data_IF_569603990471
#
_entry.id   IF_569603990471
#
_cell.length_a   1.000
_cell.length_b   1.000
_cell.length_c   1.000
_cell.angle_alpha   90.00
_cell.angle_beta   90.00
_cell.angle_gamma   90.00
#
_symmetry.space_group_name_H-M   'P 1'
#
loop_
_entity.id
_entity.type
_entity.pdbx_description
1 polymer ?
#
# COMPACT_ATOMS: atom_id res chain seq x y z
N UNK A 1 -2.10 -25.60 -40.34
CA UNK A 1 -0.53 -24.96 -39.60
C UNK A 1 -1.24 -23.88 -38.51
N UNK A 2 -0.95 -24.48 -37.26
CA UNK A 2 -1.53 -23.82 -35.87
C UNK A 2 -0.24 -23.05 -35.38
N UNK A 3 -0.50 -21.73 -35.36
CA UNK A 3 0.73 -21.45 -34.24
C UNK A 3 0.31 -21.26 -33.47
N UNK A 4 0.98 -21.80 -32.59
CA UNK A 4 0.82 -21.80 -30.77
C UNK A 4 1.48 -20.61 -30.60
N UNK A 5 0.66 -19.30 -29.52
CA UNK A 5 1.40 -18.76 -28.92
C UNK A 5 1.61 -19.01 -27.34
N UNK A 6 2.65 -19.16 -27.26
CA UNK A 6 3.69 -19.19 -25.76
C UNK A 6 3.16 -18.56 -25.09
N UNK A 7 2.68 -18.60 -24.30
CA UNK A 7 1.61 -17.33 -23.06
C UNK A 7 3.59 -17.40 -21.92
N UNK A 8 4.46 -16.84 -22.27
CA UNK A 8 5.57 -16.62 -21.21
C UNK A 8 5.07 -15.04 -20.56
N UNK A 9 4.98 -15.64 -19.27
CA UNK A 9 5.49 -14.91 -18.20
C UNK A 9 4.44 -15.62 -16.79
N UNK A 10 4.94 -16.55 -16.44
CA UNK A 10 4.87 -17.09 -14.95
C UNK A 10 5.15 -15.78 -14.05
N UNK A 11 4.63 -14.70 -13.52
CA UNK A 11 4.80 -14.17 -12.49
C UNK A 11 6.00 -13.78 -12.33
N UNK A 12 6.58 -12.28 -12.88
CA UNK A 12 7.20 -11.76 -11.98
C UNK A 12 6.30 -11.12 -10.71
N UNK A 13 6.87 -11.57 -9.42
CA UNK A 13 6.29 -11.36 -8.38
C UNK A 13 6.95 -10.31 -8.12
N UNK A 14 6.41 -8.90 -7.79
CA UNK A 14 7.50 -7.98 -7.42
C UNK A 14 8.47 -8.91 -6.38
N UNK A 15 10.27 -8.40 -6.08
CA UNK A 15 10.32 -9.19 -4.86
C UNK A 15 9.52 -8.23 -3.63
N UNK A 16 9.65 -9.68 -2.98
CA UNK A 16 8.98 -8.70 -1.49
C UNK A 16 10.25 -8.03 -0.77
N UNK A 17 9.35 -6.73 -0.08
CA UNK A 17 10.51 -5.84 -0.06
C UNK A 17 11.47 -6.61 1.03
N UNK A 18 12.39 -6.61 0.92
CA UNK A 18 13.35 -7.17 1.97
C UNK A 18 12.92 -6.75 3.11
N UNK A 19 12.67 -8.17 4.00
CA UNK A 19 12.44 -8.17 5.69
C UNK A 19 13.34 -7.32 6.37
N UNK A 20 14.01 -6.02 6.22
CA UNK A 20 14.89 -5.48 6.93
C UNK A 20 14.45 -4.83 7.24
N UNK A 21 14.54 -4.06 8.59
CA UNK A 21 13.90 -3.07 9.49
C UNK A 21 13.38 -1.97 8.46
N UNK A 22 11.79 -1.78 8.50
CA UNK A 22 11.49 -1.03 7.83
C UNK A 22 11.96 0.23 8.33
N UNK A 23 12.69 0.56 6.71
CA UNK A 23 13.51 2.20 6.28
C UNK A 23 12.52 3.08 6.86
N UNK A 24 13.07 4.30 7.85
CA UNK A 24 11.77 5.17 8.00
C UNK A 24 11.71 6.16 6.82
N UNK A 25 12.07 5.72 6.22
CA UNK A 25 12.04 6.74 4.52
C UNK A 25 10.85 5.85 4.33
N UNK A 26 10.67 4.63 3.95
CA UNK A 26 9.28 3.83 3.26
C UNK A 26 8.28 3.74 4.82
N UNK A 27 8.17 3.68 5.38
CA UNK A 27 7.45 3.95 6.63
C UNK A 27 6.97 5.54 6.34
N UNK A 28 7.56 6.35 6.45
CA UNK A 28 6.90 8.17 6.02
C UNK A 28 6.24 7.91 4.63
N UNK A 29 6.58 7.34 3.81
CA UNK A 29 6.21 6.86 2.31
C UNK A 29 4.81 6.16 2.70
N UNK A 30 4.63 5.94 3.16
CA UNK A 30 3.40 4.88 3.23
C UNK A 30 2.56 5.38 4.50
N UNK A 31 2.57 5.84 5.06
CA UNK A 31 1.81 6.83 5.95
C UNK A 31 1.02 7.77 5.26
N UNK A 32 1.81 8.82 4.25
CA UNK A 32 1.50 9.43 3.27
C UNK A 32 0.87 9.29 2.31
N UNK A 33 0.97 7.89 1.71
CA UNK A 33 -0.14 7.83 0.55
C UNK A 33 -1.05 6.83 1.31
N UNK A 34 -1.11 6.21 2.46
CA UNK A 34 -2.54 5.78 3.42
C UNK A 34 -3.63 6.96 3.32
N UNK A 35 -3.05 8.32 4.13
CA UNK A 35 -3.56 9.76 4.26
C UNK A 35 -4.24 10.00 3.00
N UNK A 36 -3.37 9.83 1.79
CA UNK A 36 -3.90 10.51 0.41
C UNK A 36 -4.56 9.91 0.31
N UNK A 37 -5.15 8.41 0.43
CA UNK A 37 -6.02 7.23 -0.24
C UNK A 37 -6.90 7.60 0.90
N UNK A 38 -7.29 7.64 2.29
CA UNK A 38 -8.36 8.13 2.86
C UNK A 38 -8.87 9.65 2.45
N UNK A 39 -8.34 10.72 2.50
CA UNK A 39 -8.97 11.84 1.19
C UNK A 39 -9.47 11.28 0.37
N UNK A 40 -8.58 10.67 -0.79
CA UNK A 40 -10.00 10.48 -1.78
C UNK A 40 -11.08 9.48 -1.45
N UNK A 41 -10.93 8.67 -0.43
CA UNK A 41 -11.74 7.81 -0.63
C UNK A 41 -13.51 8.52 0.04
N UNK A 42 -13.24 9.96 0.96
CA UNK A 42 -13.60 10.67 1.44
C UNK A 42 -14.30 12.03 0.62
N UNK A 43 -13.76 12.25 -0.74
CA UNK A 43 -13.70 12.91 -1.63
C UNK A 43 -15.19 12.32 -2.45
N UNK A 44 -14.86 11.26 -2.40
CA UNK A 44 -16.48 10.17 -3.16
C UNK A 44 -17.20 10.86 -3.62
N UNK A 45 -18.44 11.09 -4.26
CA UNK A 45 -19.43 11.26 -4.40
C UNK A 45 -20.52 10.82 -3.22
N UNK A 46 -20.09 9.02 -3.27
CA UNK A 46 -20.75 8.42 -2.02
C UNK A 46 -20.05 8.13 -0.70
N UNK A 47 -19.17 8.50 -0.58
CA UNK A 47 -18.44 8.57 0.82
C UNK A 47 -17.69 7.21 1.35
N UNK A 48 -16.59 6.75 0.67
CA UNK A 48 -16.38 5.62 1.39
C UNK A 48 -15.54 5.68 2.69
N UNK A 49 -16.98 5.77 4.16
CA UNK A 49 -16.36 6.38 5.04
C UNK A 49 -15.27 4.83 5.91
N UNK A 50 -15.92 3.48 5.76
CA UNK A 50 -15.00 2.12 6.26
C UNK A 50 -13.45 2.35 5.51
N UNK A 51 -13.39 2.74 4.03
CA UNK A 51 -12.62 2.61 3.28
C UNK A 51 -11.33 3.27 3.44
N UNK A 52 -11.55 5.28 4.42
CA UNK A 52 -11.52 5.85 4.74
C UNK A 52 -10.00 5.75 6.05
N UNK A 53 -11.49 4.94 7.00
CA UNK A 53 -10.66 4.70 8.17
C UNK A 53 -9.55 3.26 8.11
N UNK A 54 -10.28 2.58 7.64
CA UNK A 54 -8.90 1.42 7.31
C UNK A 54 -8.01 1.90 6.67
N UNK A 55 -7.27 2.92 5.51
CA UNK A 55 -5.92 3.95 5.36
C UNK A 55 -5.65 4.78 6.32
N UNK A 56 -6.84 5.49 7.10
CA UNK A 56 -6.13 6.12 8.29
C UNK A 56 -5.61 4.93 9.25
N UNK A 57 -6.41 4.03 9.99
CA UNK A 57 -5.34 3.14 10.88
C UNK A 57 -4.11 2.65 10.24
N UNK A 58 -4.36 2.40 9.12
CA UNK A 58 -2.69 2.08 8.39
C UNK A 58 -1.89 3.16 7.98
N UNK A 59 -2.39 4.31 8.30
CA UNK A 59 -1.09 5.70 8.52
C UNK A 59 -0.38 5.81 10.08
N UNK A 60 -1.51 5.47 10.71
CA UNK A 60 -1.14 5.41 12.36
C UNK A 60 -0.35 4.63 12.75
N UNK A 61 -0.65 3.06 11.93
CA UNK A 61 0.47 2.28 12.69
C UNK A 61 1.70 2.38 11.74
N UNK A 62 1.91 2.88 10.66
CA UNK A 62 2.76 3.36 10.33
C UNK A 62 4.28 4.45 10.79
N UNK A 63 3.13 4.84 11.68
CA UNK A 63 3.59 6.31 12.17
C UNK A 63 4.23 5.76 13.68
N UNK A 64 3.79 4.70 14.15
CA UNK A 64 3.56 4.36 15.10
C UNK A 64 4.75 3.31 15.15
N UNK A 65 5.33 2.66 14.25
CA UNK A 65 6.33 1.91 13.75
C UNK A 65 7.45 2.82 13.70
N UNK A 66 7.47 3.73 13.23
CA UNK A 66 8.22 5.44 12.37
C UNK A 66 8.85 5.01 14.02
N UNK A 67 8.08 5.65 15.11
CA UNK A 67 8.28 6.82 16.29
C UNK A 67 8.91 4.99 17.36
N UNK A 68 8.85 4.05 16.66
CA UNK A 68 9.39 2.99 17.51
C UNK A 68 8.04 2.33 19.14
N UNK A 69 6.79 2.73 18.57
CA UNK A 69 5.70 2.67 19.53
C UNK A 69 4.64 1.35 19.45
N UNK A 70 5.29 0.22 17.87
CA UNK A 70 4.27 -0.60 17.87
C UNK A 70 4.48 -1.89 18.31
#
# INVERSE_FOLDING_TARGET
MTTVISLASRRAAPPSPAQGTPDPIQLHAQAHNALSMALWHLSQPAGNIPGATRKAVQALAALNQLHGRA
#
